data_IF_694012290492
#
_entry.id   IF_694012290492
#
_cell.length_a   1.000
_cell.length_b   1.000
_cell.length_c   1.000
_cell.angle_alpha   90.00
_cell.angle_beta   90.00
_cell.angle_gamma   90.00
#
_symmetry.space_group_name_H-M   'P 1'
#
loop_
_entity.id
_entity.type
_entity.pdbx_description
1 polymer ?
#
# COMPACT_ATOMS: atom_id res chain seq x y z
N UNK A 1 10.63 1.86 18.41
CA UNK A 1 11.15 0.94 17.07
C UNK A 1 9.38 0.84 16.73
N UNK A 2 9.11 1.19 15.17
CA UNK A 2 8.26 1.22 14.27
C UNK A 2 8.24 -0.45 14.39
N UNK A 3 6.94 -0.57 13.82
CA UNK A 3 6.85 -2.13 13.13
C UNK A 3 6.01 -1.90 11.79
N UNK A 4 6.55 -2.90 10.57
CA UNK A 4 5.99 -3.03 9.37
C UNK A 4 4.45 -3.40 9.55
N UNK A 5 3.75 -2.60 9.10
CA UNK A 5 2.13 -2.95 8.48
C UNK A 5 1.43 -2.93 6.90
N UNK A 6 1.17 -2.99 6.50
CA UNK A 6 0.44 -3.40 5.43
C UNK A 6 -0.88 -3.35 5.70
N UNK A 7 -1.17 -1.99 4.50
CA UNK A 7 -2.57 -2.22 4.22
C UNK A 7 -3.19 -1.93 2.87
N UNK A 8 -4.25 -3.19 2.43
CA UNK A 8 -4.83 -3.28 1.04
C UNK A 8 -5.90 -1.93 0.91
N UNK A 9 -5.28 -1.21 0.47
CA UNK A 9 -6.35 -0.12 -0.09
C UNK A 9 -7.59 -0.20 -0.94
N UNK A 10 -8.26 0.20 -0.81
CA UNK A 10 -9.51 0.63 -2.21
C UNK A 10 -9.41 2.22 -2.39
N UNK A 11 -8.91 2.63 -3.75
CA UNK A 11 -8.53 4.05 -3.95
C UNK A 11 -9.74 4.37 -5.08
N UNK A 12 -10.30 5.21 -4.68
CA UNK A 12 -10.66 6.14 -6.14
C UNK A 12 -9.51 7.14 -6.72
N UNK A 13 -10.06 7.42 -8.06
CA UNK A 13 -9.31 8.53 -8.97
C UNK A 13 -8.97 10.04 -8.56
N UNK A 14 -10.05 10.47 -7.51
CA UNK A 14 -10.10 11.52 -6.76
C UNK A 14 -9.43 12.68 -7.74
N UNK A 15 -8.62 13.24 -7.29
CA UNK A 15 -7.78 14.48 -8.29
C UNK A 15 -6.77 13.99 -9.34
N UNK A 16 -6.51 12.83 -8.96
CA UNK A 16 -5.51 12.28 -9.62
C UNK A 16 -5.51 11.94 -11.26
N UNK A 17 -4.47 12.32 -12.04
CA UNK A 17 -4.73 12.78 -13.41
C UNK A 17 -3.93 11.37 -14.09
N UNK A 18 -3.14 10.84 -13.04
CA UNK A 18 -2.34 9.74 -13.59
C UNK A 18 -3.41 8.61 -13.91
N UNK A 19 -4.10 8.42 -13.11
CA UNK A 19 -5.17 6.98 -13.25
C UNK A 19 -6.53 7.39 -14.59
N UNK A 20 -6.59 6.72 -15.59
CA UNK A 20 -7.09 7.23 -16.70
C UNK A 20 -9.11 6.83 -16.39
N UNK A 21 -9.48 8.05 -16.95
CA UNK A 21 -11.00 8.79 -16.21
C UNK A 21 -11.83 7.09 -16.35
N UNK A 22 -11.55 6.26 -17.40
CA UNK A 22 -12.44 4.94 -17.71
C UNK A 22 -12.82 4.20 -16.56
N UNK A 23 -11.61 4.26 -15.70
CA UNK A 23 -11.44 3.46 -14.24
C UNK A 23 -11.99 3.78 -13.74
N UNK A 24 -12.64 2.44 -12.84
CA UNK A 24 -13.20 2.96 -11.39
C UNK A 24 -12.62 3.44 -10.35
N UNK A 25 -11.31 2.44 -10.14
CA UNK A 25 -10.29 2.68 -9.10
C UNK A 25 -9.20 1.97 -9.16
N UNK A 26 -8.23 1.60 -8.26
CA UNK A 26 -6.94 0.72 -7.89
C UNK A 26 -7.61 0.20 -6.92
N UNK A 27 -6.73 -1.40 -6.30
CA UNK A 27 -6.44 -1.85 -5.54
C UNK A 27 -5.18 -1.45 -4.89
N UNK A 28 -4.25 -1.63 -4.08
CA UNK A 28 -2.77 -0.61 -3.36
C UNK A 28 -2.39 -1.45 -2.70
N UNK A 29 -1.20 -2.71 -2.58
CA UNK A 29 -0.77 -2.56 -0.83
C UNK A 29 -0.25 -1.83 -0.31
N UNK A 30 -0.18 -0.89 0.25
CA UNK A 30 0.46 0.21 1.00
C UNK A 30 1.67 -0.40 2.17
N UNK A 31 2.92 -0.47 2.34
CA UNK A 31 3.12 -0.63 3.48
C UNK A 31 3.87 0.30 4.51
N UNK A 32 3.82 0.42 5.33
CA UNK A 32 4.05 1.66 6.70
C UNK A 32 4.98 1.16 7.70
N UNK A 33 6.17 1.73 7.78
CA UNK A 33 6.54 2.02 9.21
C UNK A 33 6.12 2.93 10.45
N UNK A 34 4.99 2.03 10.91
CA UNK A 34 4.65 2.74 12.10
C UNK A 34 4.76 2.40 13.58
N UNK A 35 4.20 3.24 14.70
CA UNK A 35 4.14 2.43 15.84
C UNK A 35 3.67 1.54 16.27
N UNK A 36 2.09 1.51 15.97
CA UNK A 36 0.86 0.86 15.78
C UNK A 36 0.24 0.85 14.44
N UNK A 37 -0.79 -0.20 14.46
CA UNK A 37 -2.15 0.29 13.41
C UNK A 37 -2.95 1.33 13.07
N UNK A 38 -3.21 1.99 14.25
CA UNK A 38 -3.95 3.60 14.00
C UNK A 38 -3.13 3.91 13.72
N UNK A 39 -2.10 4.17 13.71
CA UNK A 39 -1.02 5.22 13.33
C UNK A 39 -0.49 4.66 11.87
N UNK A 40 -0.44 3.49 11.53
CA UNK A 40 -0.02 2.78 10.04
C UNK A 40 -1.31 3.32 9.36
N UNK A 41 -2.42 2.77 9.54
CA UNK A 41 -3.86 3.42 8.72
C UNK A 41 -3.77 5.33 8.37
N UNK A 42 -3.40 6.07 9.59
CA UNK A 42 -3.88 7.42 9.08
C UNK A 42 -2.33 7.39 8.15
N UNK A 43 -1.59 7.00 8.44
CA UNK A 43 -0.32 7.47 7.64
C UNK A 43 -0.29 6.81 6.48
N UNK A 44 -1.20 5.31 5.62
CA UNK A 44 -1.18 5.11 4.44
C UNK A 44 -2.33 5.75 4.03
N UNK A 45 -3.24 6.15 4.32
CA UNK A 45 -4.39 6.86 3.88
C UNK A 45 -3.61 8.29 3.48
N UNK A 46 -3.02 9.13 4.35
CA UNK A 46 -2.57 10.49 3.80
C UNK A 46 -1.70 10.28 3.08
N UNK A 47 -1.23 8.99 2.39
CA UNK A 47 0.33 8.80 1.57
C UNK A 47 -0.64 8.76 0.26
N UNK A 48 -1.74 8.12 0.03
CA UNK A 48 -2.47 7.92 -1.38
C UNK A 48 -3.51 9.40 -1.33
N UNK A 49 -3.66 10.43 -0.27
CA UNK A 49 -4.30 11.24 -0.30
C UNK A 49 -3.52 12.33 -0.81
N UNK A 50 -1.97 12.55 -0.39
CA UNK A 50 -0.91 13.37 -0.91
C UNK A 50 -0.97 13.13 -2.44
N UNK A 51 -1.06 11.84 -3.20
CA UNK A 51 -0.74 11.35 -4.37
C UNK A 51 -2.44 11.95 -5.24
N UNK A 52 -3.08 12.64 -4.59
CA UNK A 52 -4.15 13.15 -5.33
C UNK A 52 -5.52 11.72 -5.17
N UNK A 53 -5.32 10.42 -5.08
CA UNK A 53 -5.96 9.31 -5.11
C UNK A 53 -7.20 9.99 -3.93
N UNK A 54 -8.45 9.03 -4.01
CA UNK A 54 -9.37 8.98 -2.91
C UNK A 54 -9.45 7.78 -2.01
N UNK A 55 -9.26 8.03 -1.09
CA UNK A 55 -9.61 6.64 -0.13
C UNK A 55 -10.66 6.33 -0.46
N UNK A 56 -11.10 5.17 -0.46
CA UNK A 56 -12.46 4.38 -0.26
C UNK A 56 -12.49 3.96 1.03
N UNK A 57 -11.88 2.84 0.90
CA UNK A 57 -11.67 1.73 1.74
C UNK A 57 -10.46 0.52 2.41
N UNK A 58 -10.59 -0.12 3.12
CA UNK A 58 -9.58 -1.08 3.34
C UNK A 58 -10.49 -2.11 2.50
N UNK A 59 -9.70 -2.55 1.28
CA UNK A 59 -9.98 -3.79 0.64
C UNK A 59 -10.34 -5.24 1.28
N UNK A 60 -9.97 -5.39 2.94
CA UNK A 60 -9.90 -6.33 3.14
C UNK A 60 -10.50 -6.27 4.67
N UNK A 61 -10.85 -4.76 4.89
CA UNK A 61 -11.65 -4.40 6.09
C UNK A 61 -10.23 -4.70 7.14
N UNK A 62 -9.40 -4.68 7.32
CA UNK A 62 -7.90 -4.98 8.31
C UNK A 62 -6.71 -4.48 7.75
N UNK A 63 -5.97 -3.90 8.75
CA UNK A 63 -4.32 -3.64 9.27
C UNK A 63 -3.74 -4.64 9.84
N UNK A 64 -2.65 -5.07 8.75
CA UNK A 64 -1.98 -6.20 9.05
C UNK A 64 -0.63 -6.17 9.50
N UNK A 65 0.40 -6.85 10.40
CA UNK A 65 1.14 -6.38 11.10
C UNK A 65 2.00 -7.24 10.02
N UNK A 66 2.87 -7.32 9.74
CA UNK A 66 4.12 -7.89 9.05
C UNK A 66 4.94 -8.47 9.59
N UNK A 67 6.27 -9.43 9.57
CA UNK A 67 7.97 -9.35 10.05
C UNK A 67 8.71 -9.16 9.15
N UNK A 68 9.19 -7.78 9.55
CA UNK A 68 10.14 -7.30 8.43
C UNK A 68 11.47 -8.37 8.67
N UNK A 69 11.55 -9.30 8.97
CA UNK A 69 12.80 -10.44 8.88
C UNK A 69 12.31 -11.44 7.75
N UNK A 70 11.41 -11.00 7.40
CA UNK A 70 10.68 -12.38 6.53
C UNK A 70 10.51 -11.83 5.02
N UNK A 71 10.51 -10.20 4.97
CA UNK A 71 10.33 -9.22 3.77
C UNK A 71 10.59 -9.75 2.58
N UNK A 72 11.84 -10.43 2.16
CA UNK A 72 12.22 -11.17 0.91
C UNK A 72 11.42 -12.16 0.62
N UNK A 73 11.06 -12.93 1.81
CA UNK A 73 10.10 -14.40 1.20
C UNK A 73 8.90 -13.76 1.34
N UNK A 74 8.15 -12.54 1.71
CA UNK A 74 6.97 -12.24 1.54
C UNK A 74 6.75 -11.70 -0.11
N UNK A 75 7.60 -11.10 -0.11
CA UNK A 75 7.42 -10.42 -1.29
C UNK A 75 7.58 -11.32 -2.55
N UNK A 76 8.87 -12.32 -2.26
CA UNK A 76 8.90 -13.75 -3.31
C UNK A 76 7.42 -14.22 -3.90
N UNK A 77 6.72 -14.47 -2.18
CA UNK A 77 5.47 -15.25 -2.18
C UNK A 77 4.24 -14.52 -3.09
N UNK A 78 4.31 -13.25 -2.91
CA UNK A 78 3.21 -12.57 -3.06
C UNK A 78 3.41 -11.72 -4.12
N UNK A 79 3.94 -11.64 -4.58
CA UNK A 79 4.80 -10.37 -5.85
C UNK A 79 6.12 -11.01 -6.53
N UNK A 80 5.92 -12.27 -6.72
CA UNK A 80 7.14 -12.73 -7.36
C UNK A 80 7.75 -12.45 -8.52
N UNK A 81 6.53 -11.68 -9.63
CA UNK A 81 7.28 -10.53 -11.08
C UNK A 81 7.65 -9.79 -10.58
N UNK A 82 7.12 -9.19 -9.27
CA UNK A 82 7.79 -7.45 -9.00
C UNK A 82 8.75 -7.79 -7.92
N UNK A 83 9.79 -8.75 -7.60
CA UNK A 83 10.25 -8.59 -6.55
C UNK A 83 11.21 -7.25 -6.85
N UNK A 84 12.13 -7.48 -8.00
CA UNK A 84 12.68 -6.00 -8.22
C UNK A 84 12.48 -4.73 -7.84
N UNK A 85 10.89 -4.56 -8.20
CA UNK A 85 10.81 -3.58 -7.75
C UNK A 85 10.15 -3.00 -6.44
N UNK A 86 10.48 -4.17 -5.21
CA UNK A 86 10.30 -3.84 -3.98
C UNK A 86 11.24 -3.68 -3.15
N UNK A 87 12.24 -2.61 -2.31
CA UNK A 87 12.79 -2.63 -1.27
C UNK A 87 13.19 -4.49 -1.10
N UNK A 88 14.59 -4.06 -0.66
CA UNK A 88 15.26 -5.60 0.11
C UNK A 88 15.21 -5.27 1.10
N UNK A 89 15.07 -6.73 2.03
CA UNK A 89 14.55 -6.47 3.28
C UNK A 89 15.67 -5.75 4.65
N UNK A 90 16.83 -5.40 3.88
CA UNK A 90 17.52 -4.34 4.68
C UNK A 90 17.14 -3.04 4.58
N UNK A 91 17.00 -3.06 3.35
CA UNK A 91 15.99 -1.56 2.94
C UNK A 91 15.03 -1.11 3.99
N UNK A 92 14.29 -2.41 4.15
CA UNK A 92 12.92 -2.02 5.16
C UNK A 92 12.77 -2.14 6.81
N UNK A 93 14.30 -2.97 6.80
CA UNK A 93 14.81 -2.98 8.56
C UNK A 93 15.34 -1.70 8.94
N UNK A 94 16.04 -0.94 7.80
CA UNK A 94 16.93 0.77 7.53
C UNK A 94 15.37 1.52 7.42
N UNK A 95 14.58 1.32 7.10
CA UNK A 95 13.04 1.68 6.88
C UNK A 95 12.07 2.30 8.40
N UNK A 96 12.42 1.01 8.92
CA UNK A 96 11.43 1.16 10.20
C UNK A 96 12.20 1.85 11.32
N UNK A 97 13.64 2.33 10.97
CA UNK A 97 13.92 3.74 11.92
C UNK A 97 13.19 5.16 11.39
N UNK A 98 12.76 4.84 10.61
CA UNK A 98 12.07 6.34 9.93
C UNK A 98 10.61 6.41 10.30
N UNK A 99 10.37 7.60 10.79
CA UNK A 99 8.33 7.43 10.97
C UNK A 99 7.58 7.29 9.31
N UNK A 100 8.57 8.08 8.33
CA UNK A 100 7.89 8.12 7.38
C UNK A 100 8.00 7.10 6.24
N UNK A 101 8.87 6.21 6.50
CA UNK A 101 8.69 5.10 5.49
C UNK A 101 7.31 4.75 4.79
N UNK A 102 7.46 4.61 3.66
CA UNK A 102 6.11 4.21 2.95
C UNK A 102 6.70 3.35 1.77
N UNK A 103 6.09 2.09 1.12
CA UNK A 103 6.72 1.45 0.18
C UNK A 103 5.11 0.82 -0.85
N UNK A 104 5.33 1.53 -2.00
CA UNK A 104 3.73 0.85 -2.35
C UNK A 104 4.47 -0.37 -3.26
N UNK A 105 3.02 -1.44 -3.28
CA UNK A 105 3.12 -2.25 -4.31
C UNK A 105 2.31 -2.03 -5.56
N UNK A 106 1.82 -2.60 -6.22
CA UNK A 106 1.40 -2.27 -7.93
C UNK A 106 0.11 -2.17 -7.72
N UNK A 107 0.00 -1.20 -8.56
CA UNK A 107 -1.89 -0.32 -8.52
C UNK A 107 -2.56 -1.47 -9.25
N UNK A 108 -3.50 -1.94 -8.98
CA UNK A 108 -4.31 -3.06 -9.66
C UNK A 108 -5.80 -2.50 -9.86
N UNK A 109 -5.41 -1.37 -10.91
CA UNK A 109 -6.18 -1.13 -11.41
C UNK A 109 -8.09 -1.48 -11.78
N UNK A 110 -9.23 -1.43 -11.80
CA UNK A 110 -10.60 -2.13 -12.46
C UNK A 110 -11.37 -1.04 -12.65
N UNK A 111 -12.10 -1.79 -13.94
CA UNK A 111 -13.85 -0.88 -14.64
C UNK A 111 -14.57 -0.66 -14.27
N UNK A 112 -15.37 0.18 -13.88
CA UNK A 112 -16.70 0.47 -13.59
C UNK A 112 -17.50 -0.92 -13.82
N UNK A 113 -17.74 -1.62 -13.27
CA UNK A 113 -18.79 -2.30 -13.34
C UNK A 113 -20.50 -1.99 -13.95
N UNK A 114 -20.46 -2.45 -15.42
CA UNK A 114 -21.87 -2.18 -16.69
C UNK A 114 -22.79 -2.87 -15.73
N UNK A 115 -24.22 -2.09 -14.95
CA UNK A 115 -25.24 -3.01 -14.97
C UNK A 115 -25.91 -3.15 -15.95
N UNK A 116 -25.87 -4.76 -16.28
CA UNK A 116 -26.94 -5.36 -17.28
C UNK A 116 -28.07 -4.65 -17.07
#
# INVERSE_FOLDING_TARGET
MNQLFLLNLQIGRGQNREMPSHLAGAFVAVYVAAANHEAALVQGVAQIQARDYEFIDLADGKVHQLDPLRWDEYVAGVWPEFREHFPSQAEVMAGLASPDWVCFGPFAAYEPSVPN
#
